data_IF_412509463956
#
_entry.id   IF_412509463956
#
_cell.length_a   1.000
_cell.length_b   1.000
_cell.length_c   1.000
_cell.angle_alpha   90.00
_cell.angle_beta   90.00
_cell.angle_gamma   90.00
#
_symmetry.space_group_name_H-M   'P 1'
#
loop_
_entity.id
_entity.type
_entity.pdbx_description
1 polymer ?
#
# COMPACT_ATOMS: atom_id res chain seq x y z
N UNK A 1 7.76 3.59 -12.28
CA UNK A 1 7.02 4.08 -11.05
C UNK A 1 6.10 3.32 -9.91
N UNK A 2 5.50 3.62 -9.10
CA UNK A 2 4.89 3.68 -8.21
C UNK A 2 3.68 3.87 -8.11
N UNK A 3 2.68 3.33 -8.08
CA UNK A 3 1.42 3.35 -7.45
C UNK A 3 1.19 3.00 -6.10
N UNK A 4 0.56 3.91 -5.22
CA UNK A 4 0.36 4.11 -3.92
C UNK A 4 -0.99 3.84 -3.73
N UNK A 5 -1.53 3.13 -3.65
CA UNK A 5 -3.30 2.76 -3.15
C UNK A 5 -3.22 2.66 -1.92
N UNK A 6 -4.17 3.34 -1.46
CA UNK A 6 -4.58 3.83 -0.01
C UNK A 6 -6.07 3.93 0.40
N UNK A 7 -6.27 3.20 1.74
CA UNK A 7 -7.77 2.97 2.59
C UNK A 7 -7.25 3.49 3.80
N UNK A 8 -7.91 4.78 4.11
CA UNK A 8 -7.71 5.38 5.01
C UNK A 8 -9.02 6.09 5.61
N UNK A 9 -9.17 5.58 6.98
CA UNK A 9 -11.00 6.22 7.46
C UNK A 9 -10.59 7.89 8.17
N UNK A 10 -9.16 8.15 8.71
CA UNK A 10 -8.75 9.50 9.40
C UNK A 10 -7.97 9.90 8.75
N UNK A 11 -7.54 9.33 7.77
CA UNK A 11 -6.40 10.55 7.19
C UNK A 11 -4.56 10.15 7.73
N UNK A 12 -4.53 9.65 8.49
CA UNK A 12 -3.11 8.72 9.00
C UNK A 12 -2.53 7.99 7.93
N UNK A 13 -3.46 6.84 7.35
CA UNK A 13 -2.92 6.37 6.47
C UNK A 13 -2.51 7.22 5.24
N UNK A 14 -2.91 7.96 4.88
CA UNK A 14 -2.90 8.45 3.68
C UNK A 14 -1.91 10.13 3.64
N UNK A 15 -2.08 10.22 4.78
CA UNK A 15 -0.37 11.03 5.53
C UNK A 15 0.68 9.77 4.96
N UNK A 16 0.94 8.64 5.51
CA UNK A 16 1.98 8.02 5.29
C UNK A 16 2.17 8.11 3.71
N UNK A 17 1.38 7.41 3.17
CA UNK A 17 1.03 7.27 1.57
C UNK A 17 1.79 9.00 1.30
N UNK A 18 1.48 10.00 1.28
CA UNK A 18 2.11 11.27 1.05
C UNK A 18 3.38 11.17 1.32
N UNK A 19 3.50 10.69 2.65
CA UNK A 19 4.86 10.89 3.01
C UNK A 19 6.41 10.25 2.48
N UNK A 20 5.41 8.82 2.02
CA UNK A 20 6.75 8.11 1.43
C UNK A 20 6.31 8.33 -0.27
N UNK A 21 5.65 8.87 -0.88
CA UNK A 21 5.70 9.42 -2.04
C UNK A 21 6.95 10.67 -2.21
N UNK A 22 6.95 11.57 -1.38
CA UNK A 22 7.97 12.46 -1.23
C UNK A 22 9.23 11.82 -0.64
N UNK A 23 9.72 10.32 0.13
CA UNK A 23 10.52 9.84 0.21
C UNK A 23 11.01 9.51 -1.15
N UNK A 24 10.07 8.70 -2.13
CA UNK A 24 10.38 8.35 -3.30
C UNK A 24 10.93 9.24 -4.49
N UNK A 25 10.47 10.18 -4.61
CA UNK A 25 10.83 11.75 -5.27
C UNK A 25 12.33 12.19 -4.88
N UNK A 26 12.15 11.82 -3.75
CA UNK A 26 13.70 11.93 -3.34
C UNK A 26 14.68 11.59 -3.36
N UNK A 27 14.24 9.79 -3.99
CA UNK A 27 15.36 8.91 -4.30
C UNK A 27 15.42 9.34 -5.92
N UNK A 28 14.68 10.14 -6.23
CA UNK A 28 14.76 10.09 -8.01
C UNK A 28 13.59 9.26 -8.74
N UNK A 29 12.23 8.52 -8.05
CA UNK A 29 11.50 7.90 -8.67
C UNK A 29 10.43 9.51 -9.00
N UNK A 30 10.11 9.61 -10.47
CA UNK A 30 9.54 10.87 -10.66
C UNK A 30 7.99 10.06 -11.07
N UNK A 31 7.87 9.00 -11.49
CA UNK A 31 6.31 8.31 -11.81
C UNK A 31 5.90 7.74 -10.23
N UNK A 32 5.17 8.68 -9.47
CA UNK A 32 4.64 8.46 -8.38
C UNK A 32 3.22 8.37 -8.39
N UNK A 33 2.55 7.94 -8.05
CA UNK A 33 0.84 8.50 -8.27
C UNK A 33 -0.02 7.58 -7.03
N UNK A 34 -0.81 8.63 -6.47
CA UNK A 34 -1.13 8.14 -5.02
C UNK A 34 -2.87 8.08 -5.48
N UNK A 35 -3.60 7.03 -4.80
CA UNK A 35 -4.95 7.03 -5.54
C UNK A 35 -5.97 6.37 -4.44
N UNK A 36 -7.07 7.33 -3.66
CA UNK A 36 -7.29 7.04 -2.91
C UNK A 36 -8.88 5.78 -2.82
N UNK A 37 -8.38 4.66 -2.60
CA UNK A 37 -9.49 3.73 -2.77
C UNK A 37 -11.07 4.01 -2.50
N UNK A 38 -10.84 4.88 -1.16
CA UNK A 38 -12.18 5.30 -0.61
C UNK A 38 -13.19 6.38 -1.43
N UNK A 39 -12.48 7.10 -2.45
CA UNK A 39 -13.25 8.17 -3.28
C UNK A 39 -12.51 7.90 -4.83
N UNK A 40 -11.74 7.34 -5.42
CA UNK A 40 -11.67 7.12 -6.64
C UNK A 40 -12.70 6.19 -7.12
N UNK A 41 -12.66 5.68 -8.49
CA UNK A 41 -12.91 4.69 -9.03
C UNK A 41 -12.15 3.48 -9.24
N UNK A 42 -12.91 2.43 -8.60
CA UNK A 42 -12.04 1.21 -8.50
C UNK A 42 -11.43 0.73 -9.76
N UNK A 43 -11.99 0.55 -10.85
CA UNK A 43 -11.79 0.38 -12.05
C UNK A 43 -10.66 1.02 -12.45
N UNK A 44 -10.56 2.44 -12.27
CA UNK A 44 -9.29 2.78 -12.63
C UNK A 44 -8.24 2.38 -11.84
N UNK A 45 -8.17 2.68 -10.77
CA UNK A 45 -7.38 2.16 -9.72
C UNK A 45 -6.61 1.09 -10.27
N UNK A 46 -7.57 -0.26 -10.21
CA UNK A 46 -7.26 -1.53 -11.16
C UNK A 46 -6.55 -0.73 -12.17
N UNK A 47 -7.01 -0.64 -13.20
CA UNK A 47 -6.31 -0.48 -14.71
C UNK A 47 -4.79 0.50 -14.28
N UNK A 48 -4.21 1.47 -13.39
CA UNK A 48 -3.23 1.83 -13.14
C UNK A 48 -2.63 0.67 -12.03
N UNK A 49 -2.84 -0.32 -11.82
CA UNK A 49 -2.15 -0.73 -11.05
C UNK A 49 -1.59 -2.28 -12.05
N UNK A 50 -2.44 -2.41 -13.19
CA UNK A 50 -1.61 -2.94 -14.24
C UNK A 50 -0.17 -1.89 -15.35
N UNK A 51 -0.59 -0.88 -15.26
CA UNK A 51 0.38 0.10 -15.45
C UNK A 51 1.56 0.20 -15.45
N UNK A 52 1.72 0.05 -13.29
CA UNK A 52 2.86 -0.02 -12.56
C UNK A 52 3.43 -0.96 -12.64
N UNK A 53 4.78 -1.48 -12.44
CA UNK A 53 5.39 -2.99 -11.63
C UNK A 53 5.51 -2.42 -10.29
N UNK A 54 5.53 -1.26 -9.74
CA UNK A 54 5.42 -1.20 -8.07
C UNK A 54 4.49 -0.71 -7.60
N UNK A 55 3.49 -1.64 -6.66
CA UNK A 55 1.99 -1.02 -6.04
C UNK A 55 2.72 -0.83 -3.85
N UNK A 56 2.52 0.32 -3.73
CA UNK A 56 2.19 0.19 -2.24
C UNK A 56 0.73 -0.03 -2.23
N UNK A 57 0.68 -0.68 -1.18
CA UNK A 57 -1.08 -1.25 -1.15
C UNK A 57 -1.02 -0.64 1.05
N UNK A 58 -1.69 0.42 1.67
CA UNK A 58 -1.69 1.11 2.16
C UNK A 58 -3.25 1.14 2.95
N UNK A 59 -3.52 0.54 4.11
CA UNK A 59 -4.74 0.45 4.44
C UNK A 59 -4.57 0.14 6.44
N UNK A 60 -6.07 1.09 6.37
CA UNK A 60 -6.35 1.37 8.25
C UNK A 60 -6.58 0.00 8.19
N UNK A 61 -6.24 -0.18 9.62
CA UNK A 61 -6.92 -1.86 10.58
C UNK A 61 -8.53 -1.54 10.69
N UNK A 62 -9.54 -2.09 10.01
CA UNK A 62 -10.69 -2.35 9.69
C UNK A 62 -11.19 -3.87 10.54
N UNK A 63 -11.87 -3.66 11.40
CA UNK A 63 -13.11 -5.10 12.03
C UNK A 63 -12.05 -6.21 11.96
N UNK A 64 -10.80 -6.17 12.46
CA UNK A 64 -9.63 -7.15 12.44
C UNK A 64 -9.44 -7.19 10.96
N UNK A 65 -9.44 -6.49 10.14
CA UNK A 65 -8.87 -6.88 9.23
C UNK A 65 -8.54 -5.42 8.14
N UNK A 66 -8.59 -5.20 6.82
CA UNK A 66 -8.62 -4.33 5.86
C UNK A 66 -10.20 -3.67 5.44
N UNK A 67 -9.57 -2.55 5.13
CA UNK A 67 -11.14 -1.17 4.84
C UNK A 67 -12.03 -2.36 3.65
N UNK A 68 -13.35 -2.28 2.95
CA UNK A 68 -13.96 -2.66 2.29
C UNK A 68 -13.42 -1.82 0.63
N UNK A 69 -12.73 -0.79 0.77
CA UNK A 69 -12.27 -0.53 -0.86
C UNK A 69 -11.10 -1.39 -0.93
N UNK A 70 -10.39 -1.27 0.30
CA UNK A 70 -9.07 -2.35 -0.51
C UNK A 70 -9.44 -3.77 -0.75
N UNK A 71 -10.21 -4.53 0.32
CA UNK A 71 -10.46 -5.92 -0.05
C UNK A 71 -11.23 -5.89 -1.73
N UNK A 72 -12.22 -5.14 -1.96
CA UNK A 72 -12.54 -4.84 -3.73
C UNK A 72 -11.06 -4.21 -4.70
N UNK A 73 -10.52 -4.06 -4.70
CA UNK A 73 -9.13 -3.64 -5.13
C UNK A 73 -8.49 -4.86 -5.35
N UNK A 74 -8.21 -5.52 -4.02
CA UNK A 74 -6.99 -6.90 -4.23
C UNK A 74 -8.16 -8.24 -4.61
N UNK A 75 -9.91 -8.26 -4.78
CA UNK A 75 -10.19 -9.13 -5.39
C UNK A 75 -10.40 -8.86 -6.34
N UNK A 76 -10.40 -7.82 -6.66
CA UNK A 76 -10.71 -7.50 -8.57
C UNK A 76 -9.33 -7.76 -9.35
N UNK A 77 -8.26 -7.42 -8.36
CA UNK A 77 -6.58 -7.85 -9.13
C UNK A 77 -6.51 -9.29 -9.22
N UNK A 78 -6.84 -9.93 -8.28
CA UNK A 78 -6.57 -11.35 -8.35
C UNK A 78 -7.18 -12.06 -9.36
N UNK A 79 -8.94 -11.30 -9.58
CA UNK A 79 -9.86 -12.03 -10.74
C UNK A 79 -9.26 -11.56 -11.79
N UNK A 80 -8.61 -10.30 -12.19
CA UNK A 80 -8.29 -10.03 -13.59
C UNK A 80 -6.31 -10.59 -13.63
N UNK A 81 -6.27 -11.44 -12.77
CA UNK A 81 -4.56 -12.30 -12.93
C UNK A 81 -4.00 -11.48 -12.89
N UNK A 82 -3.49 -10.11 -12.06
CA UNK A 82 -2.72 -9.41 -11.84
C UNK A 82 -1.58 -10.21 -11.11
N UNK A 83 -0.33 -9.91 -11.46
CA UNK A 83 1.01 -11.00 -11.25
C UNK A 83 2.36 -10.37 -11.62
N UNK A 84 3.39 -10.82 -11.21
CA UNK A 84 4.52 -9.97 -11.48
C UNK A 84 5.23 -9.00 -11.08
N UNK A 85 4.54 -8.48 -9.76
CA UNK A 85 5.15 -7.18 -9.27
C UNK A 85 5.29 -7.26 -7.91
N UNK A 86 6.11 -5.69 -7.22
CA UNK A 86 6.74 -5.67 -6.55
C UNK A 86 5.64 -5.34 -5.55
N UNK A 87 5.34 -5.55 -4.21
CA UNK A 87 4.40 -4.91 -3.60
C UNK A 87 5.14 -4.67 -2.07
N UNK A 88 5.04 -3.34 -1.19
CA UNK A 88 5.24 -2.60 -0.68
C UNK A 88 3.85 -2.43 0.48
N UNK A 89 3.63 -2.89 1.77
CA UNK A 89 2.56 -2.50 2.61
C UNK A 89 3.02 -1.78 3.39
N UNK A 90 1.77 -1.07 3.77
CA UNK A 90 1.87 -0.46 4.39
C UNK A 90 0.21 -0.10 5.54
N UNK A 91 0.42 -0.53 7.13
CA UNK A 91 -0.53 -1.08 8.17
C UNK A 91 -1.15 0.26 8.92
N UNK A 92 -2.30 0.72 9.23
CA UNK A 92 -2.01 1.37 10.23
C UNK A 92 -3.76 1.15 11.51
N UNK A 93 -3.11 0.85 12.42
CA UNK A 93 -4.21 0.87 13.57
C UNK A 93 -3.70 0.89 14.99
N UNK A 94 -4.75 1.37 15.77
CA UNK A 94 -4.07 1.32 17.65
C UNK A 94 -3.71 -0.05 18.19
N UNK A 95 -4.76 -0.48 18.23
CA UNK A 95 -4.88 -2.07 18.80
C UNK A 95 -4.79 -2.76 18.08
N UNK A 96 -3.59 -4.07 18.28
CA UNK A 96 -3.54 -5.22 17.47
C UNK A 96 -3.96 -4.86 15.91
N UNK A 97 -3.02 -4.07 14.60
CA UNK A 97 -2.92 -3.78 13.39
C UNK A 97 -2.72 -5.34 12.55
N UNK A 98 -4.24 -5.39 12.01
CA UNK A 98 -4.43 -6.54 11.13
C UNK A 98 -4.02 -6.46 9.79
N UNK A 99 -4.12 -5.27 8.68
CA UNK A 99 -4.41 -4.68 7.52
C UNK A 99 -3.28 -5.48 7.24
N UNK A 100 -1.86 -5.56 7.29
CA UNK A 100 -0.65 -6.48 6.97
C UNK A 100 -0.89 -7.82 6.31
N UNK A 101 -1.16 -8.42 7.88
CA UNK A 101 -1.66 -10.09 7.71
C UNK A 101 -2.49 -10.12 6.34
N UNK A 102 -3.71 -9.33 6.55
CA UNK A 102 -4.72 -9.60 5.84
C UNK A 102 -4.22 -9.43 4.23
N UNK A 103 -3.58 -7.95 3.77
CA UNK A 103 -2.48 -8.20 2.77
C UNK A 103 -2.26 -9.53 2.00
N UNK A 104 -1.07 -9.59 2.96
CA UNK A 104 0.15 -10.44 2.79
C UNK A 104 -0.73 -11.80 2.33
N UNK A 105 -2.33 -12.07 2.77
CA UNK A 105 -2.50 -13.58 2.33
C UNK A 105 -3.31 -13.33 1.23
N UNK A 106 -3.94 -12.24 0.94
CA UNK A 106 -4.28 -11.85 -0.77
C UNK A 106 -3.81 -12.32 -1.17
N UNK A 107 -2.53 -10.81 -1.36
CA UNK A 107 -1.37 -11.11 -2.09
C UNK A 107 -0.36 -12.58 -2.47
N UNK A 108 -0.88 -13.59 -0.97
CA UNK A 108 -0.26 -14.86 -1.76
C UNK A 108 -0.87 -15.37 -2.39
N UNK A 109 -2.04 -15.01 -2.60
CA UNK A 109 -2.92 -16.01 -3.73
C UNK A 109 -2.80 -15.70 -5.43
N UNK A 110 -1.85 -14.33 -5.01
CA UNK A 110 -1.85 -14.15 -6.32
C UNK A 110 -0.42 -15.01 -7.14
N UNK A 111 0.27 -14.82 -8.41
CA UNK A 111 1.45 -15.69 -8.96
C UNK A 111 2.01 -14.50 -9.07
N UNK A 112 3.54 -14.72 -8.14
CA UNK A 112 4.70 -14.00 -8.73
C UNK A 112 4.42 -12.48 -8.40
N UNK A 113 4.07 -12.45 -7.00
CA UNK A 113 4.02 -11.44 -6.00
C UNK A 113 5.21 -11.28 -5.03
N UNK A 114 6.21 -10.01 -5.58
CA UNK A 114 7.39 -9.82 -4.61
C UNK A 114 7.01 -8.88 -3.54
N UNK A 115 6.63 -9.39 -2.21
CA UNK A 115 6.25 -8.36 -1.45
C UNK A 115 8.08 -7.87 -0.09
N UNK A 116 8.07 -6.53 -0.60
CA UNK A 116 9.23 -6.35 -0.06
C UNK A 116 9.48 -5.84 1.60
N UNK A 117 10.26 -5.80 2.54
CA UNK A 117 10.42 -4.63 3.67
C UNK A 117 11.45 -3.80 3.35
N UNK A 118 10.57 -3.20 4.82
CA UNK A 118 9.86 -3.83 6.02
C UNK A 118 8.60 -3.52 5.55
N UNK A 119 7.61 -4.41 6.62
CA UNK A 119 6.57 -3.98 6.46
C UNK A 119 6.21 -2.85 7.22
N UNK A 120 5.22 -2.01 7.09
CA UNK A 120 5.82 -0.48 7.75
C UNK A 120 4.15 -0.23 8.77
N UNK A 121 4.13 -0.33 9.93
CA UNK A 121 2.97 -0.28 10.85
C UNK A 121 3.39 0.53 11.44
N UNK A 122 2.30 1.45 11.30
CA UNK A 122 1.63 2.97 11.91
C UNK A 122 0.64 2.82 13.20
N UNK A 123 1.11 3.28 14.23
CA UNK A 123 -0.22 3.15 15.69
C UNK A 123 -0.28 4.50 15.54
N UNK A 124 -2.01 4.74 15.11
CA UNK A 124 -2.28 5.81 14.92
C UNK A 124 -1.76 6.95 14.23
N UNK A 125 -0.41 7.80 14.28
CA UNK A 125 -0.29 8.84 13.94
C UNK A 125 1.70 8.47 13.57
N UNK A 126 1.83 9.08 12.45
CA UNK A 126 3.14 9.27 11.74
C UNK A 126 4.22 9.68 13.14
N UNK A 127 5.44 8.97 13.34
CA UNK A 127 6.20 9.40 14.62
C UNK A 127 7.92 9.16 13.96
N UNK A 128 8.62 9.37 14.66
CA UNK A 128 9.96 8.58 14.28
C UNK A 128 10.65 7.48 13.79
N UNK A 129 10.23 6.50 14.58
CA UNK A 129 10.19 5.13 14.47
C UNK A 129 9.80 4.60 12.89
N UNK A 130 7.98 5.61 12.51
CA UNK A 130 7.63 4.73 11.44
C UNK A 130 8.13 5.65 10.29
N UNK A 131 8.60 6.83 10.72
CA UNK A 131 9.33 7.90 9.27
C UNK A 131 10.32 7.05 8.98
N UNK A 132 11.20 6.52 10.19
CA UNK A 132 12.30 5.69 9.46
C UNK A 132 11.90 4.45 8.83
N UNK A 133 10.99 3.48 9.29
CA UNK A 133 10.46 2.55 8.31
C UNK A 133 9.84 2.79 7.00
N UNK A 134 9.32 4.01 6.85
CA UNK A 134 9.03 4.65 5.62
C UNK A 134 10.32 4.79 4.73
N UNK A 135 11.36 5.34 5.24
CA UNK A 135 12.43 5.25 4.56
C UNK A 135 13.57 4.14 3.78
N UNK A 136 13.00 2.99 4.97
CA UNK A 136 14.15 2.04 4.69
C UNK A 136 12.55 1.02 3.86
N UNK A 137 11.72 1.52 3.39
CA UNK A 137 10.62 0.82 2.85
C UNK A 137 10.85 0.96 0.85
N UNK A 138 11.05 2.88 1.34
CA UNK A 138 11.42 3.32 -0.18
C UNK A 138 12.55 3.12 -0.63
N UNK A 139 14.04 2.76 0.30
CA UNK A 139 14.70 2.14 -0.39
C UNK A 139 14.56 1.17 -1.13
N UNK A 140 13.83 0.19 -0.29
CA UNK A 140 13.82 -1.44 -1.00
C UNK A 140 12.97 -1.09 -2.43
N UNK A 141 11.62 0.12 -2.66
CA UNK A 141 11.50 -0.34 -3.95
C UNK A 141 11.82 0.15 -4.81
N UNK A 142 13.39 1.10 -4.30
CA UNK A 142 13.80 1.41 -5.50
C UNK A 142 15.20 1.17 -5.85
N UNK A 143 15.19 -0.49 -5.02
CA UNK A 143 16.73 -1.19 -5.19
C UNK A 143 16.14 -2.36 -6.09
#
# INVERSE_FOLDING_TARGET
GVLIACASIYGNTAAAAQQLAEMLRERGEHQVRIMDLTRCDIAEAVAEAFRYDTTVLASSTYDAGILPAMEIFLCRLKSKNWQRRTVGIIENGSWAPAAARVICERVGQMKCINVVEPIVTIRSTLNAESRASLGLLADALKA
#
